data_IF_827765052217
#
_entry.id   IF_827765052217
#
_cell.length_a   1.000
_cell.length_b   1.000
_cell.length_c   1.000
_cell.angle_alpha   90.00
_cell.angle_beta   90.00
_cell.angle_gamma   90.00
#
_symmetry.space_group_name_H-M   'P 1'
#
loop_
_entity.id
_entity.type
_entity.pdbx_description
1 polymer ?
#
# COMPACT_ATOMS: atom_id res chain seq x y z
N UNK A 1 18.97 -8.55 16.08
CA UNK A 1 20.26 -8.84 16.70
C UNK A 1 21.06 -7.31 16.56
N UNK A 2 20.86 -6.58 15.58
CA UNK A 2 21.51 -5.29 15.89
C UNK A 2 21.56 -4.91 17.79
N UNK A 3 19.63 -3.98 17.67
CA UNK A 3 19.54 -3.57 18.50
C UNK A 3 19.82 -4.27 19.90
N UNK A 4 19.32 -5.78 20.09
CA UNK A 4 20.22 -6.60 21.04
C UNK A 4 21.73 -6.52 21.14
N UNK A 5 22.48 -6.50 20.52
CA UNK A 5 24.00 -6.50 20.64
C UNK A 5 24.22 -4.93 20.94
N UNK A 6 23.42 -3.99 20.80
CA UNK A 6 23.74 -2.45 21.63
C UNK A 6 23.15 -2.61 22.78
N UNK A 7 22.15 -2.89 23.64
CA UNK A 7 21.82 -3.40 24.99
C UNK A 7 22.61 -4.26 25.33
N UNK A 8 23.66 -5.10 24.74
CA UNK A 8 24.64 -5.79 25.68
C UNK A 8 25.65 -5.13 25.47
N UNK A 9 26.02 -4.30 24.91
CA UNK A 9 27.60 -3.36 24.78
C UNK A 9 28.44 -3.71 25.51
N UNK A 10 28.24 -3.17 27.25
CA UNK A 10 28.75 -3.52 28.21
C UNK A 10 29.76 -4.88 28.52
N UNK A 11 28.87 -5.71 28.02
CA UNK A 11 29.26 -7.22 28.03
C UNK A 11 30.53 -7.52 26.84
N UNK A 12 31.11 -6.36 25.96
CA UNK A 12 31.94 -6.95 24.76
C UNK A 12 33.27 -6.88 25.60
N UNK A 13 33.78 -5.49 26.36
CA UNK A 13 34.98 -5.53 26.72
C UNK A 13 35.33 -6.42 27.74
N UNK A 14 34.11 -6.80 29.05
CA UNK A 14 34.38 -7.30 29.87
C UNK A 14 34.72 -9.45 29.02
N UNK A 15 34.71 -9.36 27.97
CA UNK A 15 34.56 -10.84 27.38
C UNK A 15 35.87 -10.24 26.81
N UNK A 16 36.66 -9.40 26.58
CA UNK A 16 37.75 -9.65 25.74
C UNK A 16 39.08 -9.43 27.14
N UNK A 17 38.36 -9.17 28.11
CA UNK A 17 39.55 -9.15 29.67
C UNK A 17 39.14 -10.60 29.84
N UNK A 18 38.33 -11.56 29.68
CA UNK A 18 38.44 -13.03 30.02
C UNK A 18 39.36 -13.77 28.74
N UNK A 19 38.98 -13.80 27.85
CA UNK A 19 39.23 -14.35 26.69
C UNK A 19 40.17 -13.92 25.11
N UNK A 20 41.62 -14.15 26.08
CA UNK A 20 42.89 -13.40 25.45
C UNK A 20 42.57 -14.03 24.14
N UNK A 21 41.75 -14.88 23.29
CA UNK A 21 41.81 -15.11 21.86
C UNK A 21 40.83 -13.90 21.10
N UNK A 22 40.05 -13.20 21.93
CA UNK A 22 38.72 -12.49 21.35
C UNK A 22 39.64 -11.01 21.40
N UNK A 23 39.78 -11.12 19.84
CA UNK A 23 40.70 -9.86 18.74
C UNK A 23 40.12 -8.72 18.24
N UNK A 24 38.46 -9.49 18.37
CA UNK A 24 37.00 -8.33 17.49
C UNK A 24 36.24 -7.30 18.71
N UNK A 25 37.05 -6.91 19.35
CA UNK A 25 35.90 -6.34 20.76
C UNK A 25 35.76 -4.76 19.67
N UNK A 26 34.42 -4.45 19.35
CA UNK A 26 34.17 -3.30 18.91
C UNK A 26 34.80 -2.08 19.65
N UNK A 27 35.11 -1.13 18.80
CA UNK A 27 35.52 0.44 19.36
C UNK A 27 34.35 1.39 19.94
N UNK A 28 34.36 2.58 20.32
CA UNK A 28 33.54 3.46 20.80
C UNK A 28 32.50 3.74 19.12
N UNK A 29 33.72 4.03 18.15
CA UNK A 29 33.48 4.71 16.96
C UNK A 29 32.67 3.12 16.34
N UNK A 30 32.48 2.32 15.95
CA UNK A 30 32.07 0.88 15.81
C UNK A 30 30.42 1.31 16.27
N UNK A 31 30.48 1.23 17.63
CA UNK A 31 29.02 1.53 18.39
C UNK A 31 28.23 2.69 17.98
N UNK A 32 28.69 3.96 17.44
CA UNK A 32 28.51 4.85 16.52
C UNK A 32 27.94 4.73 15.53
N UNK A 33 28.21 3.51 14.80
CA UNK A 33 27.98 3.53 13.33
C UNK A 33 26.85 2.52 13.45
N UNK A 34 26.88 1.52 14.44
CA UNK A 34 25.63 0.83 14.79
C UNK A 34 24.42 1.22 14.96
N UNK A 35 24.48 2.26 15.81
CA UNK A 35 23.89 2.82 16.46
C UNK A 35 22.91 3.45 15.13
N UNK A 36 23.57 4.58 14.19
CA UNK A 36 23.31 4.66 13.32
C UNK A 36 22.26 3.88 12.14
N UNK A 37 23.09 2.58 12.26
CA UNK A 37 22.80 1.22 11.47
C UNK A 37 21.18 1.01 11.61
N UNK A 38 21.39 0.97 12.82
CA UNK A 38 19.50 0.55 13.81
C UNK A 38 18.46 1.40 13.58
N UNK A 39 18.84 2.38 13.20
CA UNK A 39 18.22 3.63 13.01
C UNK A 39 17.62 3.65 11.56
N UNK A 40 18.54 3.79 10.96
CA UNK A 40 18.37 3.20 9.31
C UNK A 40 17.31 2.28 9.27
N UNK A 41 17.61 1.01 9.34
CA UNK A 41 16.96 -0.59 9.37
C UNK A 41 16.20 -0.39 10.06
N UNK A 42 15.60 0.17 11.34
CA UNK A 42 14.23 0.57 12.06
C UNK A 42 13.14 0.77 10.94
N UNK A 43 13.56 1.99 9.95
CA UNK A 43 12.43 1.89 9.10
C UNK A 43 11.99 1.07 8.02
N UNK A 44 12.96 -0.13 7.67
CA UNK A 44 12.94 -0.83 6.75
C UNK A 44 12.34 -2.01 7.48
N UNK A 45 12.60 -2.03 9.07
CA UNK A 45 11.52 -3.03 9.97
C UNK A 45 10.25 -2.90 10.71
N UNK A 46 10.26 -1.54 10.57
CA UNK A 46 8.56 -1.14 10.77
C UNK A 46 8.01 -1.40 9.30
N UNK A 47 8.40 -0.59 8.35
CA UNK A 47 7.69 -1.23 6.91
C UNK A 47 7.54 -2.84 6.88
N UNK A 48 8.28 -3.44 6.91
CA UNK A 48 8.21 -4.88 6.66
C UNK A 48 7.42 -5.64 7.50
N UNK A 49 7.09 -4.83 8.67
CA UNK A 49 6.51 -5.61 9.07
C UNK A 49 4.49 -5.33 9.18
N UNK A 50 4.55 -4.18 8.88
CA UNK A 50 3.20 -3.58 8.41
C UNK A 50 3.06 -4.46 6.89
N UNK A 51 3.71 -4.48 5.99
CA UNK A 51 3.51 -4.98 4.88
C UNK A 51 3.34 -6.61 4.88
N UNK A 52 4.36 -7.04 5.35
CA UNK A 52 4.39 -8.94 6.07
C UNK A 52 2.91 -9.34 6.66
N UNK A 53 1.97 -8.40 7.22
CA UNK A 53 0.81 -8.46 7.73
C UNK A 53 -0.18 -9.46 7.00
N UNK A 54 -0.76 -10.72 7.24
CA UNK A 54 -1.70 -11.50 6.77
C UNK A 54 -3.17 -11.58 7.02
N UNK A 55 -3.37 -10.55 8.07
CA UNK A 55 -4.85 -10.60 8.59
C UNK A 55 -5.60 -9.32 8.10
N UNK A 56 -5.01 -8.50 6.67
CA UNK A 56 -5.57 -7.41 6.58
C UNK A 56 -4.89 -7.50 4.66
N UNK A 57 -5.47 -6.87 4.09
CA UNK A 57 -5.23 -6.61 2.53
C UNK A 57 -3.74 -5.52 2.71
N UNK A 58 -2.85 -5.73 2.09
CA UNK A 58 -1.45 -5.10 2.30
C UNK A 58 -1.21 -4.00 1.02
N UNK A 59 -1.68 -4.52 -0.08
CA UNK A 59 -1.67 -3.54 -0.87
C UNK A 59 -2.02 -2.11 -1.23
N UNK A 60 -2.94 -2.01 -0.63
CA UNK A 60 -3.34 -0.49 0.30
C UNK A 60 -2.51 0.78 0.77
N UNK A 61 -2.37 0.01 1.70
CA UNK A 61 -0.98 0.30 3.11
C UNK A 61 0.04 0.58 2.21
N UNK A 62 0.69 -0.15 1.24
CA UNK A 62 2.04 -0.24 0.49
C UNK A 62 2.88 1.17 0.65
N UNK A 63 2.17 1.98 -0.04
CA UNK A 63 2.33 3.10 -0.61
C UNK A 63 2.92 3.98 0.73
N UNK A 64 1.63 4.28 1.65
CA UNK A 64 1.68 4.88 2.99
C UNK A 64 3.15 4.39 3.95
N UNK A 65 3.54 3.00 3.79
CA UNK A 65 4.93 3.08 4.18
C UNK A 65 5.88 3.17 3.99
N UNK A 66 6.08 2.61 2.72
CA UNK A 66 7.45 2.01 1.70
C UNK A 66 8.08 3.71 1.47
N UNK A 67 7.05 4.74 1.02
CA UNK A 67 7.56 6.13 0.64
C UNK A 67 8.38 6.37 2.25
N UNK A 68 8.16 6.20 2.97
CA UNK A 68 8.82 6.49 4.01
C UNK A 68 10.35 5.87 4.46
N UNK A 69 10.35 4.97 3.28
CA UNK A 69 11.96 4.15 3.61
C UNK A 69 12.89 4.72 2.15
N UNK A 70 12.42 4.89 1.48
CA UNK A 70 13.02 5.63 0.52
C UNK A 70 12.95 7.10 0.43
N UNK A 71 12.06 7.60 1.28
CA UNK A 71 12.67 9.04 2.19
C UNK A 71 14.08 9.00 2.35
N UNK A 72 14.13 8.46 4.05
CA UNK A 72 15.30 7.99 4.63
C UNK A 72 16.60 7.03 4.11
N UNK A 73 15.89 6.95 2.85
CA UNK A 73 17.89 6.56 1.75
C UNK A 73 17.93 7.97 1.32
N UNK A 74 17.29 8.51 0.93
CA UNK A 74 17.36 9.89 0.22
C UNK A 74 17.92 10.87 1.66
N UNK A 75 17.48 11.26 2.42
CA UNK A 75 18.29 11.91 3.02
C UNK A 75 19.44 11.30 3.92
N UNK A 76 19.51 10.44 3.79
CA UNK A 76 21.44 9.44 3.73
C UNK A 76 22.18 10.08 2.91
N UNK A 77 21.94 9.87 1.77
CA UNK A 77 22.20 9.63 0.50
C UNK A 77 23.94 10.71 0.51
N UNK A 78 24.20 11.07 1.44
CA UNK A 78 24.63 12.60 1.60
C UNK A 78 25.64 12.39 3.18
N UNK A 79 25.44 11.49 3.20
CA UNK A 79 25.71 11.11 4.73
C UNK A 79 27.26 11.28 5.52
N UNK A 80 27.56 12.34 6.52
CA UNK A 80 28.75 12.41 6.76
C UNK A 80 29.95 11.55 7.08
N UNK A 81 29.40 10.26 7.73
CA UNK A 81 30.28 8.62 7.97
C UNK A 81 30.63 8.23 6.37
N UNK A 82 31.43 8.18 6.03
CA UNK A 82 31.84 7.64 4.80
C UNK A 82 31.39 6.01 5.00
N UNK A 83 31.41 5.06 5.65
CA UNK A 83 30.67 3.71 5.81
C UNK A 83 29.16 3.89 5.93
N UNK A 84 28.54 4.68 6.59
CA UNK A 84 26.92 4.72 5.84
C UNK A 84 26.66 5.32 4.56
N UNK A 85 27.27 6.04 4.18
CA UNK A 85 27.13 6.67 2.93
C UNK A 85 27.39 5.42 2.18
N UNK A 86 28.14 4.87 2.15
CA UNK A 86 28.47 3.56 0.89
C UNK A 86 27.68 2.37 1.84
N UNK A 87 26.97 2.02 2.77
CA UNK A 87 25.91 1.32 2.78
C UNK A 87 24.68 1.76 2.14
N UNK A 88 24.31 3.41 2.78
CA UNK A 88 22.97 3.74 1.92
C UNK A 88 22.93 3.56 0.32
N UNK A 89 24.32 4.01 -0.09
CA UNK A 89 24.35 4.06 -1.57
C UNK A 89 24.11 2.63 -2.54
N UNK A 90 24.49 1.42 -1.54
CA UNK A 90 24.23 0.06 -2.05
C UNK A 90 22.45 -0.65 -1.67
N UNK A 91 22.10 0.18 -0.69
CA UNK A 91 20.83 0.07 -0.43
C UNK A 91 20.12 0.91 -1.19
N UNK A 92 19.90 1.89 -1.71
CA UNK A 92 18.96 3.16 -2.35
C UNK A 92 19.03 2.53 -3.99
N UNK A 93 20.21 1.74 -4.02
CA UNK A 93 20.44 0.88 -5.53
C UNK A 93 19.42 0.10 -5.66
N UNK A 94 19.31 -1.00 -5.24
CA UNK A 94 18.39 -2.01 -4.49
C UNK A 94 17.08 -1.57 -4.53
N UNK A 95 17.03 -0.37 -3.90
CA UNK A 95 15.39 -0.35 -3.57
C UNK A 95 14.93 0.44 -4.80
N UNK A 96 15.92 1.50 -5.26
CA UNK A 96 14.86 2.28 -6.49
C UNK A 96 14.93 1.37 -7.85
N UNK A 97 15.27 0.04 -8.16
CA UNK A 97 15.28 -0.78 -8.58
C UNK A 97 13.74 -1.40 -8.74
N UNK A 98 13.38 -1.94 -7.61
CA UNK A 98 12.41 -2.14 -7.10
C UNK A 98 10.92 -1.09 -7.33
N UNK A 99 11.64 -0.17 -6.76
CA UNK A 99 10.40 1.49 -7.03
C UNK A 99 10.48 1.74 -8.14
N UNK A 100 11.16 1.61 -9.67
CA UNK A 100 10.95 2.28 -10.67
C UNK A 100 9.52 1.02 -11.26
N UNK A 101 9.97 -0.28 -10.99
CA UNK A 101 9.07 -1.10 -11.38
C UNK A 101 7.37 -1.73 -10.98
N UNK A 102 7.54 -0.96 -9.46
CA UNK A 102 6.13 -1.14 -8.56
C UNK A 102 5.68 0.19 -8.41
N UNK A 103 6.07 1.49 -8.70
CA UNK A 103 5.54 2.62 -8.01
C UNK A 103 4.31 2.90 -8.18
N UNK A 104 4.10 2.42 -9.43
CA UNK A 104 2.51 3.05 -9.97
C UNK A 104 1.73 1.43 -9.49
N UNK A 105 1.73 0.47 -9.53
CA UNK A 105 0.45 -0.70 -8.79
C UNK A 105 0.71 -0.37 -7.53
N UNK A 106 1.55 0.25 -6.26
CA UNK A 106 1.32 0.93 -5.17
C UNK A 106 0.58 2.08 -5.12
N UNK A 107 1.00 2.89 -6.12
CA UNK A 107 0.12 3.78 -6.25
C UNK A 107 -1.30 3.67 -5.93
N UNK A 108 -1.70 3.13 -7.01
CA UNK A 108 -3.20 2.52 -7.67
C UNK A 108 -3.47 2.23 -6.36
N UNK A 109 -3.06 0.94 -5.78
CA UNK A 109 -3.74 0.44 -4.70
C UNK A 109 -3.73 1.38 -3.45
N UNK A 110 -2.85 2.88 -3.01
CA UNK A 110 -3.21 3.93 -2.61
C UNK A 110 -4.32 4.72 -2.62
N UNK A 111 -4.36 4.94 -3.87
CA UNK A 111 -5.39 5.74 -4.31
C UNK A 111 -6.73 5.13 -4.44
N UNK A 112 -6.81 3.96 -4.39
CA UNK A 112 -8.47 3.14 -4.16
C UNK A 112 -8.80 3.08 -2.90
N UNK A 113 -7.71 3.10 -1.77
CA UNK A 113 -8.25 2.95 -0.71
C UNK A 113 -8.90 4.46 0.25
N UNK A 114 -10.04 5.08 0.10
CA UNK A 114 -10.97 6.09 0.69
C UNK A 114 -9.89 7.04 1.51
N UNK A 115 -9.25 6.25 2.56
CA UNK A 115 -8.27 6.93 3.41
C UNK A 115 -7.05 8.08 3.10
N UNK A 116 -6.76 7.33 2.25
CA UNK A 116 -5.60 7.95 1.59
C UNK A 116 -6.12 8.95 -0.19
N UNK A 117 -6.66 8.47 -1.10
CA UNK A 117 -6.96 8.69 -2.24
C UNK A 117 -5.84 9.49 -2.95
N UNK A 118 -5.79 10.51 -4.16
CA UNK A 118 -3.95 10.91 -4.70
C UNK A 118 -3.65 11.92 -3.67
N UNK A 119 -4.42 12.26 -2.18
CA UNK A 119 -3.90 13.08 -1.55
C UNK A 119 -2.29 12.32 -0.52
N UNK A 120 -2.26 11.15 -0.90
CA UNK A 120 -1.26 10.19 -0.16
C UNK A 120 -0.44 10.56 -1.39
N UNK A 121 -0.42 9.95 -2.54
CA UNK A 121 0.67 10.42 -3.95
C UNK A 121 0.83 11.54 -4.04
N UNK A 122 0.46 12.66 -3.69
CA UNK A 122 0.33 14.25 -3.83
C UNK A 122 1.62 14.40 -2.12
N UNK A 123 1.22 14.34 -1.54
CA UNK A 123 1.93 14.10 -0.28
C UNK A 123 3.54 13.38 -0.40
N UNK A 124 3.28 11.81 -0.47
CA UNK A 124 4.14 11.39 -0.96
C UNK A 124 5.49 11.45 -1.74
N UNK A 125 5.45 11.81 -2.70
CA UNK A 125 5.99 12.00 -3.82
C UNK A 125 6.48 13.21 -3.87
N UNK A 126 6.09 14.73 -3.23
CA UNK A 126 6.72 15.47 -3.31
C UNK A 126 7.92 15.45 -1.94
N UNK A 127 7.69 14.38 -1.04
CA UNK A 127 9.04 13.95 0.00
C UNK A 127 9.88 13.23 -0.59
N UNK A 128 9.98 12.61 -1.38
CA UNK A 128 11.02 11.50 -2.01
C UNK A 128 11.62 12.17 -3.79
N UNK A 129 11.06 13.12 -4.59
CA UNK A 129 11.22 13.37 -5.60
C UNK A 129 11.27 14.93 -5.38
N UNK A 130 12.47 16.05 -6.82
CA UNK A 130 12.18 16.68 -6.49
C UNK A 130 11.06 17.41 -6.93
N UNK A 131 10.79 18.73 -7.38
CA UNK A 131 9.36 19.35 -6.93
C UNK A 131 8.93 18.98 -8.60
N UNK A 132 10.05 19.15 -9.57
CA UNK A 132 9.64 18.77 -11.30
C UNK A 132 9.34 17.77 -11.58
N UNK A 133 10.02 16.45 -10.69
CA UNK A 133 9.42 15.14 -10.67
C UNK A 133 8.58 14.43 -10.08
N UNK A 134 8.34 14.98 -8.97
CA UNK A 134 6.81 15.01 -7.99
C UNK A 134 5.97 15.45 -9.32
N UNK A 135 5.97 16.42 -9.64
CA UNK A 135 4.66 16.55 -10.66
C UNK A 135 4.84 15.55 -11.34
N UNK A 136 5.37 15.13 -12.47
CA UNK A 136 5.68 14.47 -13.60
C UNK A 136 4.88 13.13 -13.46
N UNK A 137 5.66 12.57 -11.70
CA UNK A 137 4.84 11.32 -11.73
C UNK A 137 3.44 10.68 -10.82
N UNK A 138 3.08 12.55 -10.53
CA UNK A 138 1.48 12.39 -10.07
C UNK A 138 0.82 12.21 -11.21
N UNK A 139 1.20 12.90 -12.38
CA UNK A 139 0.29 13.21 -13.74
C UNK A 139 0.37 11.53 -13.97
N UNK A 140 1.44 11.09 -14.20
CA UNK A 140 1.76 9.77 -14.79
C UNK A 140 0.44 8.89 -13.66
N UNK A 141 0.87 8.78 -12.61
CA UNK A 141 -0.19 7.82 -11.74
C UNK A 141 -1.34 8.02 -11.81
N UNK A 142 -1.90 9.59 -12.14
CA UNK A 142 -3.45 9.80 -12.61
C UNK A 142 -3.93 9.75 -13.89
N UNK A 143 -2.63 9.45 -14.38
CA UNK A 143 -3.64 9.53 -16.09
C UNK A 143 -3.09 7.56 -16.01
N UNK A 144 -2.75 7.09 -15.23
CA UNK A 144 -2.84 5.14 -15.48
C UNK A 144 -4.16 5.08 -14.96
N UNK A 145 -4.70 5.39 -13.47
CA UNK A 145 -5.55 5.81 -12.99
C UNK A 145 -6.95 5.32 -14.14
N UNK A 146 -7.02 6.46 -14.71
CA UNK A 146 -8.05 7.17 -15.78
C UNK A 146 -8.11 6.17 -17.11
N UNK A 147 -6.55 5.79 -17.56
CA UNK A 147 -6.73 4.49 -18.22
C UNK A 147 -7.49 3.30 -18.20
N UNK A 148 -7.04 3.01 -16.65
CA UNK A 148 -7.32 1.55 -15.91
C UNK A 148 -9.13 1.77 -15.58
N UNK A 149 -9.43 2.87 -15.38
CA UNK A 149 -11.26 3.24 -15.58
C UNK A 149 -11.83 2.83 -16.36
N UNK A 150 -10.91 3.40 -17.53
CA UNK A 150 -11.97 3.38 -18.56
C UNK A 150 -11.87 1.99 -19.48
N UNK A 151 -10.79 1.26 -18.81
CA UNK A 151 -10.64 -0.12 -19.81
C UNK A 151 -11.74 -1.25 -18.60
N UNK A 152 -11.71 -0.64 -17.28
CA UNK A 152 -13.09 -1.42 -17.04
C UNK A 152 -14.23 -1.19 -16.96
N UNK A 153 -14.65 0.13 -17.33
CA UNK A 153 -15.74 0.23 -17.87
C UNK A 153 -16.52 0.25 -19.04
N UNK A 154 -15.28 0.16 -20.42
CA UNK A 154 -15.34 -0.80 -21.61
C UNK A 154 -15.44 -2.29 -21.18
N UNK A 155 -15.05 -2.90 -20.34
CA UNK A 155 -15.37 -4.22 -19.93
C UNK A 155 -16.44 -4.94 -19.72
N UNK A 156 -17.54 -3.78 -18.19
CA UNK A 156 -18.41 -4.20 -18.01
C UNK A 156 -19.48 -4.10 -18.58
N UNK A 157 -19.87 -2.76 -19.50
CA UNK A 157 -20.62 -2.71 -20.43
C UNK A 157 -20.29 -3.69 -21.59
N UNK A 158 -19.84 -4.00 -22.26
CA UNK A 158 -19.55 -5.37 -22.67
C UNK A 158 -19.97 -6.96 -22.26
N UNK A 159 -19.86 -6.71 -20.91
CA UNK A 159 -20.52 -7.84 -20.10
C UNK A 159 -22.13 -8.07 -20.04
N UNK A 160 -22.59 -6.50 -19.53
CA UNK A 160 -23.62 -6.27 -19.63
C UNK A 160 -24.69 -6.31 -20.96
N UNK A 161 -24.24 -6.00 -22.46
CA UNK A 161 -24.76 -6.35 -23.54
C UNK A 161 -24.65 -8.09 -23.90
N UNK A 162 -24.24 -8.53 -23.51
CA UNK A 162 -24.21 -9.96 -23.69
C UNK A 162 -24.86 -10.32 -22.83
N UNK A 163 -24.96 -10.32 -21.68
CA UNK A 163 -26.80 -10.53 -20.60
C UNK A 163 -27.62 -10.55 -21.44
N UNK A 164 -28.13 -9.20 -22.17
CA UNK A 164 -29.13 -8.57 -22.51
C UNK A 164 -29.17 -9.39 -23.94
N UNK A 165 -28.68 -10.49 -24.09
CA UNK A 165 -29.11 -11.25 -25.19
C UNK A 165 -28.58 -12.36 -25.25
N UNK A 166 -28.97 -12.94 -23.94
CA UNK A 166 -29.27 -14.45 -23.66
C UNK A 166 -30.72 -14.22 -22.99
N UNK A 167 -31.29 -13.42 -23.02
CA UNK A 167 -32.42 -13.69 -22.04
C UNK A 167 -33.67 -13.94 -23.18
N UNK A 168 -33.30 -14.09 -24.71
CA UNK A 168 -34.25 -14.46 -26.04
C UNK A 168 -34.34 -15.87 -25.80
N UNK A 169 -33.31 -16.85 -25.70
CA UNK A 169 -32.97 -18.03 -25.52
C UNK A 169 -32.70 -18.64 -24.35
N UNK A 170 -33.69 -19.35 -24.36
CA UNK A 170 -33.90 -20.50 -23.44
C UNK A 170 -32.58 -20.84 -22.64
N UNK A 171 -33.26 -21.60 -21.13
CA UNK A 171 -32.71 -21.98 -20.09
C UNK A 171 -31.30 -23.71 -20.56
N UNK A 172 -30.83 -23.51 -21.00
CA UNK A 172 -29.53 -24.66 -21.09
C UNK A 172 -28.47 -24.36 -20.78
N UNK A 173 -27.59 -24.68 -19.44
CA UNK A 173 -26.58 -24.85 -19.33
C UNK A 173 -24.98 -24.60 -20.07
N UNK A 174 -24.58 -23.42 -19.98
CA UNK A 174 -22.64 -24.27 -20.07
C UNK A 174 -22.48 -23.08 -18.97
N UNK A 175 -21.79 -23.63 -17.69
CA UNK A 175 -21.19 -22.48 -16.91
C UNK A 175 -19.56 -23.26 -16.66
N UNK A 176 -18.79 -22.45 -16.83
CA UNK A 176 -17.46 -22.33 -16.44
C UNK A 176 -16.81 -21.89 -15.05
N UNK A 177 -17.10 -22.87 -14.06
CA UNK A 177 -15.48 -22.32 -13.07
C UNK A 177 -15.75 -21.26 -12.37
N UNK A 178 -15.87 -21.01 -11.14
CA UNK A 178 -15.72 -22.02 -9.70
C UNK A 178 -16.11 -21.59 -8.48
N UNK A 179 -16.66 -23.14 -7.69
CA UNK A 179 -16.88 -23.46 -6.29
C UNK A 179 -17.28 -21.89 -5.06
N UNK A 180 -18.75 -21.84 -4.94
CA UNK A 180 -18.92 -21.50 -3.92
C UNK A 180 -20.24 -21.18 -3.92
N UNK A 181 -21.32 -22.27 -3.35
CA UNK A 181 -22.31 -22.51 -3.62
C UNK A 181 -23.44 -21.25 -2.91
N UNK A 182 -23.05 -20.38 -2.44
CA UNK A 182 -23.13 -18.76 -1.24
C UNK A 182 -23.35 -17.73 -2.09
N UNK A 183 -22.74 -17.50 -3.15
CA UNK A 183 -21.89 -16.48 -3.84
C UNK A 183 -23.34 -16.12 -4.71
N UNK A 184 -23.89 -17.16 -5.42
CA UNK A 184 -24.71 -16.96 -7.02
C UNK A 184 -25.62 -16.38 -6.13
N UNK A 185 -26.45 -16.16 -4.94
CA UNK A 185 -27.57 -15.67 -4.37
C UNK A 185 -27.03 -14.49 -4.23
N UNK A 186 -25.98 -13.82 -3.72
CA UNK A 186 -25.84 -12.62 -3.22
C UNK A 186 -25.71 -11.72 -4.38
N UNK A 187 -24.98 -12.14 -5.31
CA UNK A 187 -24.87 -11.43 -6.89
C UNK A 187 -25.92 -11.26 -7.53
N UNK A 188 -27.11 -12.03 -7.30
CA UNK A 188 -28.47 -12.29 -8.27
C UNK A 188 -29.23 -10.77 -6.82
N UNK A 189 -28.93 -10.52 -5.92
CA UNK A 189 -29.23 -9.71 -5.21
C UNK A 189 -28.96 -8.00 -5.39
N UNK A 190 -27.31 -7.84 -5.38
CA UNK A 190 -26.59 -7.18 -6.01
C UNK A 190 -27.28 -6.57 -7.81
N UNK A 191 -27.20 -7.63 -8.46
CA UNK A 191 -27.82 -7.13 -9.80
C UNK A 191 -29.10 -6.68 -10.08
N UNK A 192 -30.05 -7.27 -9.01
CA UNK A 192 -31.20 -6.89 -9.01
C UNK A 192 -31.13 -5.16 -8.49
N UNK A 193 -30.74 -5.15 -7.37
CA UNK A 193 -30.52 -3.53 -7.03
C UNK A 193 -29.90 -2.61 -7.80
N UNK A 194 -28.85 -2.96 -8.79
CA UNK A 194 -28.12 -1.89 -9.48
C UNK A 194 -29.26 -2.05 -10.95
N UNK A 195 -29.99 -3.14 -11.29
CA UNK A 195 -31.14 -2.95 -12.15
C UNK A 195 -32.20 -1.99 -11.54
N UNK A 196 -32.35 -2.05 -10.19
CA UNK A 196 -33.80 -0.95 -9.34
C UNK A 196 -32.50 0.37 -9.71
N UNK A 197 -31.47 0.64 -9.06
CA UNK A 197 -31.07 2.11 -9.31
C UNK A 197 -31.18 2.81 -10.69
N UNK A 198 -30.72 1.83 -11.61
CA UNK A 198 -30.87 2.58 -13.13
C UNK A 198 -32.35 2.71 -13.88
N UNK A 199 -32.96 2.48 -12.92
CA UNK A 199 -35.07 3.18 -12.76
C UNK A 199 -34.67 3.84 -12.17
N UNK A 200 -34.68 4.62 -11.11
CA UNK A 200 -34.72 5.60 -10.03
C UNK A 200 -33.91 6.30 -10.04
N UNK A 201 -32.53 6.64 -11.07
CA UNK A 201 -31.53 7.03 -11.14
C UNK A 201 -31.54 7.87 -12.66
N UNK A 202 -32.30 8.33 -13.33
CA UNK A 202 -32.27 8.63 -14.93
C UNK A 202 -31.76 9.39 -15.30
N UNK A 203 -30.70 10.12 -14.38
CA UNK A 203 -29.95 11.27 -14.72
C UNK A 203 -28.66 11.09 -15.16
N UNK A 204 -28.36 11.41 -16.11
CA UNK A 204 -26.84 11.15 -17.00
C UNK A 204 -25.79 11.66 -15.61
N UNK A 205 -24.63 11.22 -15.43
CA UNK A 205 -24.24 11.94 -14.13
C UNK A 205 -23.11 12.66 -15.49
N UNK A 206 -23.35 14.22 -14.44
CA UNK A 206 -22.21 15.13 -15.02
C UNK A 206 -20.48 14.70 -15.02
N UNK A 207 -20.19 13.93 -14.58
CA UNK A 207 -18.71 13.32 -14.04
C UNK A 207 -18.98 11.76 -13.86
N UNK A 208 -17.81 11.30 -14.02
CA UNK A 208 -17.47 9.86 -13.62
C UNK A 208 -17.01 9.36 -12.16
N UNK A 209 -17.87 8.23 -12.32
CA UNK A 209 -17.75 7.91 -10.56
C UNK A 209 -16.45 7.89 -10.22
N UNK A 210 -15.49 7.66 -10.99
CA UNK A 210 -13.79 8.00 -10.31
C UNK A 210 -13.49 9.26 -10.29
N UNK A 211 -14.06 10.60 -11.03
CA UNK A 211 -14.02 11.77 -10.61
C UNK A 211 -14.68 12.34 -9.20
N UNK A 212 -16.13 11.53 -8.90
CA UNK A 212 -16.78 12.18 -7.64
C UNK A 212 -15.99 11.52 -6.61
N UNK A 213 -15.18 10.17 -6.53
CA UNK A 213 -14.76 9.55 -5.76
C UNK A 213 -13.02 10.48 -5.46
N UNK A 214 -12.73 10.89 -6.69
CA UNK A 214 -11.71 11.66 -6.26
C UNK A 214 -11.72 13.27 -5.38
N UNK A 215 -12.80 13.77 -5.53
CA UNK A 215 -13.71 15.12 -5.14
C UNK A 215 -13.67 14.72 -3.90
N UNK A 216 -14.39 13.45 -3.52
CA UNK A 216 -14.76 13.64 -2.03
C UNK A 216 -13.49 13.65 -1.37
N UNK A 217 -13.92 14.20 -0.12
CA UNK A 217 -12.30 14.13 1.13
C UNK A 217 -12.27 12.83 1.94
N UNK A 218 -11.08 12.36 1.95
CA UNK A 218 -10.66 11.26 2.27
C UNK A 218 -11.23 11.16 3.94
N UNK A 219 -11.69 9.53 4.09
CA UNK A 219 -12.44 9.02 5.04
C UNK A 219 -11.81 9.34 6.08
N UNK A 220 -12.44 10.34 7.29
CA UNK A 220 -11.66 10.87 8.12
C UNK A 220 -12.08 9.50 9.63
N UNK A 221 -11.06 9.69 9.91
CA UNK A 221 -10.51 8.56 10.98
C UNK A 221 -11.67 8.29 12.16
N UNK A 222 -12.14 9.32 12.28
CA UNK A 222 -13.71 9.10 13.67
C UNK A 222 -15.11 8.27 12.56
N UNK A 223 -14.92 8.28 11.12
CA UNK A 223 -15.81 7.23 10.11
C UNK A 223 -15.68 5.94 10.02
N UNK A 224 -14.06 5.58 10.21
CA UNK A 224 -13.18 4.25 10.60
C UNK A 224 -13.73 3.36 11.50
N UNK A 225 -13.48 4.21 12.74
CA UNK A 225 -13.82 3.96 14.38
C UNK A 225 -15.34 3.90 14.65
N UNK A 226 -16.66 4.88 13.75
CA UNK A 226 -17.79 4.32 13.86
C UNK A 226 -18.08 3.00 13.14
N UNK A 227 -17.78 3.00 12.28
CA UNK A 227 -17.84 1.35 10.97
C UNK A 227 -17.35 0.32 12.07
N UNK A 228 -15.93 0.14 12.35
CA UNK A 228 -15.37 -0.40 13.31
C UNK A 228 -16.39 -1.10 14.51
N UNK A 229 -16.73 0.70 15.13
CA UNK A 229 -17.85 0.17 16.33
C UNK A 229 -19.35 -0.74 15.99
N UNK A 230 -19.79 -0.10 14.58
CA UNK A 230 -20.83 -1.01 14.57
C UNK A 230 -20.82 -2.54 13.91
N UNK A 231 -19.68 -2.72 13.73
CA UNK A 231 -19.07 -4.33 13.40
C UNK A 231 -18.87 -4.86 14.45
N UNK A 232 -18.45 -4.65 15.39
CA UNK A 232 -18.18 -4.75 16.88
C UNK A 232 -19.62 -4.75 17.36
N UNK A 233 -20.22 -4.27 17.40
CA UNK A 233 -21.56 -4.22 17.88
C UNK A 233 -22.52 -5.14 17.47
N UNK A 234 -22.22 -5.01 16.03
CA UNK A 234 -22.90 -5.83 15.31
C UNK A 234 -22.92 -7.51 16.13
N UNK A 235 -21.58 -7.81 16.18
CA UNK A 235 -21.34 -9.49 16.67
C UNK A 235 -21.85 -9.58 17.91
N UNK A 236 -22.60 -8.81 19.00
CA UNK A 236 -23.39 -8.49 20.19
C UNK A 236 -24.46 -9.15 20.37
N UNK A 237 -25.18 -8.68 18.77
CA UNK A 237 -26.56 -9.25 18.53
C UNK A 237 -26.58 -11.05 17.96
N UNK A 238 -25.87 -11.66 17.80
CA UNK A 238 -26.18 -12.73 17.61
C UNK A 238 -25.45 -13.86 18.83
N UNK A 239 -25.88 -13.36 20.16
CA UNK A 239 -25.78 -14.66 20.90
C UNK A 239 -26.61 -14.18 21.72
#
# INVERSE_FOLDING_TARGET
MLVLATQVKEAFPIFAQRESSYTCCPSVEDWSKVKEVVDILGVFYEATHVISGSYYPTSNVFLAVVWRVKHVLNENEKHSNVFIREMIEKMKLKFDKYWGDCNLLMSIGAILDPRFKMRLVDFAFNKIYAESDAHVNVVRVRNALYELYSEYVQTENARTRKVGSVMDKDISSTSSTCSGSNGKAVLSGLFMFDQYLNTVENDIPEKSELDIYLEEGVLDVKMVMLLSLMLCLGGNLMN
#
